data_IF_070911046159
#
_entry.id   IF_070911046159
#
_cell.length_a   1.000
_cell.length_b   1.000
_cell.length_c   1.000
_cell.angle_alpha   90.00
_cell.angle_beta   90.00
_cell.angle_gamma   90.00
#
_symmetry.space_group_name_H-M   'P 1'
#
loop_
_entity.id
_entity.type
_entity.pdbx_description
1 polymer ?
#
# COMPACT_ATOMS: atom_id res chain seq x y z
N UNK A 1 8.67 16.01 12.07
CA UNK A 1 6.96 16.12 11.52
C UNK A 1 6.36 14.91 12.44
N UNK A 2 5.61 14.61 12.87
CA UNK A 2 4.79 13.26 13.00
C UNK A 2 4.40 12.75 11.79
N UNK A 3 4.94 11.75 11.22
CA UNK A 3 4.62 10.93 9.84
C UNK A 3 3.22 10.80 9.62
N UNK A 4 3.02 11.61 7.93
CA UNK A 4 1.78 10.40 7.84
C UNK A 4 1.53 9.56 7.93
N UNK A 5 0.64 8.33 9.19
CA UNK A 5 0.41 7.16 9.36
C UNK A 5 -1.47 7.13 8.69
N UNK A 6 -1.43 6.21 7.48
CA UNK A 6 -2.41 6.00 6.91
C UNK A 6 -3.07 4.52 7.49
N UNK A 7 -4.38 4.79 7.92
CA UNK A 7 -5.36 3.87 8.61
C UNK A 7 -5.89 3.07 7.19
N UNK A 8 -5.73 2.21 6.96
CA UNK A 8 -6.11 0.96 6.23
C UNK A 8 -7.87 0.57 6.74
N UNK A 9 -8.94 1.17 5.73
CA UNK A 9 -9.99 0.13 5.70
C UNK A 9 -10.19 -1.08 4.74
N UNK A 10 -9.79 -2.08 5.41
CA UNK A 10 -9.92 -3.46 4.88
C UNK A 10 -11.20 -3.57 3.87
N UNK A 11 -12.21 -3.11 4.57
CA UNK A 11 -13.54 -3.29 4.15
C UNK A 11 -13.19 -2.72 2.14
N UNK A 12 -13.09 -1.33 2.75
CA UNK A 12 -12.93 -0.06 1.52
C UNK A 12 -11.76 -0.88 0.12
N UNK A 13 -10.82 -1.28 1.01
CA UNK A 13 -10.16 -1.96 -0.23
C UNK A 13 -10.51 -3.31 -0.57
N UNK A 14 -11.06 -3.97 0.16
CA UNK A 14 -11.67 -5.21 -0.88
C UNK A 14 -13.01 -4.53 -1.52
N UNK A 15 -13.83 -3.69 -1.16
CA UNK A 15 -14.52 -3.46 -2.33
C UNK A 15 -14.12 -2.44 -3.63
N UNK A 16 -12.94 -2.10 -3.53
CA UNK A 16 -12.19 -1.49 -4.48
C UNK A 16 -11.61 -1.86 -5.75
N UNK A 17 -10.80 -3.65 -4.74
CA UNK A 17 -10.65 -4.71 -5.70
C UNK A 17 -11.79 -5.35 -6.61
N UNK A 18 -13.11 -5.62 -6.12
CA UNK A 18 -14.51 -5.80 -6.22
C UNK A 18 -14.37 -4.68 -7.53
N UNK A 19 -14.65 -3.09 -7.67
CA UNK A 19 -14.80 -2.70 -8.70
C UNK A 19 -13.49 -2.80 -10.08
N UNK A 20 -11.97 -2.85 -9.30
CA UNK A 20 -10.93 -3.17 -9.97
C UNK A 20 -11.11 -4.82 -11.10
N UNK A 21 -11.97 -5.36 -10.39
CA UNK A 21 -12.40 -6.51 -11.62
C UNK A 21 -13.47 -6.87 -12.26
N UNK A 22 -14.50 -5.58 -12.42
CA UNK A 22 -15.30 -4.86 -13.10
C UNK A 22 -14.52 -4.54 -14.31
N UNK A 23 -13.61 -3.53 -13.62
CA UNK A 23 -12.97 -2.76 -14.91
C UNK A 23 -12.31 -3.77 -15.60
N UNK A 24 -11.35 -4.38 -15.27
CA UNK A 24 -10.85 -5.42 -16.17
C UNK A 24 -11.94 -6.59 -16.60
N UNK A 25 -12.97 -6.13 -16.22
CA UNK A 25 -13.99 -7.15 -17.14
C UNK A 25 -14.46 -6.80 -18.46
N UNK A 26 -15.25 -5.00 -18.21
CA UNK A 26 -15.32 -4.01 -19.14
C UNK A 26 -14.26 -4.04 -20.16
N UNK A 27 -13.01 -3.99 -19.73
CA UNK A 27 -12.10 -3.61 -20.76
C UNK A 27 -11.47 -4.84 -21.66
N UNK A 28 -11.84 -6.33 -21.23
CA UNK A 28 -12.37 -7.61 -21.89
C UNK A 28 -12.98 -7.64 -22.90
N UNK A 29 -14.12 -6.86 -22.48
CA UNK A 29 -15.73 -7.04 -23.37
C UNK A 29 -15.04 -5.96 -24.67
N UNK A 30 -14.61 -4.49 -24.31
CA UNK A 30 -14.28 -3.76 -24.81
C UNK A 30 -13.26 -4.33 -26.34
N UNK A 31 -12.42 -4.95 -25.94
CA UNK A 31 -10.77 -5.32 -26.62
C UNK A 31 -9.86 -4.97 -26.24
N UNK A 32 -10.11 -3.84 -25.14
CA UNK A 32 -8.39 -3.10 -24.66
C UNK A 32 -7.64 -3.94 -24.30
N UNK A 33 -8.36 -4.99 -23.43
CA UNK A 33 -7.57 -6.52 -23.14
C UNK A 33 -7.17 -7.67 -23.32
N UNK A 34 -6.41 -7.95 -23.64
CA UNK A 34 -6.37 -9.43 -24.36
C UNK A 34 -7.03 -10.74 -23.27
N UNK A 35 -7.96 -11.79 -23.75
CA UNK A 35 -8.83 -12.31 -22.98
C UNK A 35 -7.54 -13.04 -21.73
N UNK A 36 -6.11 -13.27 -22.38
CA UNK A 36 -5.50 -14.14 -21.61
C UNK A 36 -4.50 -13.21 -20.62
N UNK A 37 -4.44 -11.94 -20.68
CA UNK A 37 -3.88 -11.15 -19.98
C UNK A 37 -4.93 -10.33 -18.69
N UNK A 38 -6.09 -10.53 -19.58
CA UNK A 38 -7.63 -10.30 -18.61
C UNK A 38 -7.58 -11.11 -17.46
N UNK A 39 -7.67 -12.38 -17.44
CA UNK A 39 -8.30 -13.27 -16.78
C UNK A 39 -6.39 -13.74 -15.46
N UNK A 40 -5.73 -13.36 -16.12
CA UNK A 40 -4.34 -13.29 -15.30
C UNK A 40 -4.47 -11.93 -14.09
N UNK A 41 -4.51 -11.01 -14.59
CA UNK A 41 -4.56 -9.63 -13.39
C UNK A 41 -5.92 -9.94 -12.77
N UNK A 42 -6.83 -10.58 -13.17
CA UNK A 42 -7.86 -11.07 -12.74
C UNK A 42 -7.79 -12.32 -11.41
N UNK A 43 -7.22 -12.94 -12.04
CA UNK A 43 -6.67 -13.87 -11.16
C UNK A 43 -5.98 -13.44 -9.83
N UNK A 44 -5.08 -12.40 -9.94
CA UNK A 44 -4.25 -12.02 -9.09
C UNK A 44 -5.15 -11.12 -8.37
N UNK A 45 -5.71 -10.47 -8.17
CA UNK A 45 -6.91 -9.26 -7.86
C UNK A 45 -8.02 -10.01 -7.18
N UNK A 46 -8.08 -11.49 -7.43
CA UNK A 46 -9.40 -12.20 -6.64
C UNK A 46 -8.70 -12.75 -5.73
N UNK A 47 -7.35 -12.96 -5.95
CA UNK A 47 -6.47 -13.63 -4.54
C UNK A 47 -5.97 -12.64 -3.54
N UNK A 48 -5.89 -11.35 -4.17
CA UNK A 48 -6.06 -10.10 -2.80
C UNK A 48 -7.03 -10.04 -2.05
N UNK A 49 -8.51 -10.28 -2.66
CA UNK A 49 -9.52 -9.67 -2.50
C UNK A 49 -9.98 -10.93 -1.15
N UNK A 50 -9.45 -11.99 -1.45
CA UNK A 50 -10.34 -13.29 -0.80
C UNK A 50 -8.97 -13.05 0.38
N UNK A 51 -8.12 -12.69 0.19
CA UNK A 51 -7.57 -12.34 1.33
C UNK A 51 -7.65 -11.39 2.18
N UNK A 52 -7.92 -10.30 1.87
CA UNK A 52 -8.48 -9.41 2.66
C UNK A 52 -9.59 -9.89 3.33
N UNK A 53 -10.70 -10.58 3.01
CA UNK A 53 -12.04 -10.90 3.54
C UNK A 53 -11.55 -11.94 4.46
N UNK A 54 -10.59 -12.86 4.11
CA UNK A 54 -10.01 -13.56 5.44
C UNK A 54 -9.64 -13.20 6.60
N UNK A 55 -8.80 -11.96 6.26
CA UNK A 55 -8.40 -11.44 6.93
C UNK A 55 -9.29 -10.34 8.05
N UNK A 56 -10.12 -9.92 7.42
CA UNK A 56 -11.81 -9.52 8.22
C UNK A 56 -12.50 -9.96 8.69
N UNK A 57 -12.38 -11.43 8.26
CA UNK A 57 -13.05 -12.49 9.00
C UNK A 57 -12.40 -12.78 10.29
N UNK A 58 -11.37 -12.90 10.32
CA UNK A 58 -10.18 -13.36 11.52
C UNK A 58 -9.79 -12.29 12.31
N UNK A 59 -10.18 -11.00 11.81
CA UNK A 59 -9.47 -9.92 12.79
C UNK A 59 -10.86 -8.37 12.42
N UNK A 60 -12.07 -8.95 12.87
CA UNK A 60 -12.73 -7.39 12.03
C UNK A 60 -13.02 -6.45 12.84
N UNK A 61 -12.30 -6.22 13.94
CA UNK A 61 -12.11 -5.14 14.79
C UNK A 61 -10.65 -4.43 14.55
N UNK A 62 -9.63 -4.86 14.07
CA UNK A 62 -8.11 -4.99 14.31
C UNK A 62 -8.03 -3.22 13.32
N UNK A 63 -7.49 -2.75 13.83
CA UNK A 63 -6.68 -1.49 13.29
C UNK A 63 -5.53 -1.98 12.30
N UNK A 64 -5.12 -1.36 11.41
CA UNK A 64 -4.18 -1.67 10.21
C UNK A 64 -3.68 -0.46 9.60
N UNK A 65 -2.55 -0.40 9.53
CA UNK A 65 -2.10 1.21 9.13
C UNK A 65 -0.98 0.85 8.90
N UNK A 66 -0.08 1.67 7.66
CA UNK A 66 1.11 2.47 6.88
C UNK A 66 1.39 3.52 7.43
N UNK A 67 2.51 3.33 7.16
CA UNK A 67 3.42 4.52 6.85
C UNK A 67 4.07 5.45 5.85
N UNK A 68 4.48 6.29 5.51
CA UNK A 68 5.37 7.00 4.91
C UNK A 68 6.94 6.85 5.31
N UNK A 69 7.56 6.41 4.35
CA UNK A 69 9.33 6.42 4.67
C UNK A 69 10.00 7.84 4.66
N UNK A 70 10.71 7.81 5.54
CA UNK A 70 11.61 9.04 4.84
C UNK A 70 12.73 8.12 4.35
N UNK A 71 13.70 9.53 3.44
CA UNK A 71 14.40 9.15 3.11
C UNK A 71 15.76 8.22 2.93
N UNK A 72 16.19 8.26 4.45
CA UNK A 72 16.40 7.44 4.91
C UNK A 72 16.19 6.48 5.08
N UNK A 73 15.44 6.13 5.61
CA UNK A 73 14.61 4.46 5.58
C UNK A 73 14.53 4.16 4.17
N UNK A 74 14.03 4.46 3.08
CA UNK A 74 13.62 4.04 2.07
C UNK A 74 15.26 3.87 1.79
N UNK A 75 16.06 4.77 1.70
CA UNK A 75 17.69 4.12 0.78
C UNK A 75 18.28 3.06 1.84
N UNK A 76 17.77 2.86 3.07
CA UNK A 76 17.99 1.33 3.98
C UNK A 76 17.02 0.25 3.51
N UNK A 77 16.03 0.56 3.23
CA UNK A 77 15.03 -0.72 2.74
C UNK A 77 16.04 -1.19 1.08
N UNK A 78 15.77 -0.14 0.71
CA UNK A 78 16.21 -0.20 -1.29
C UNK A 78 17.70 -1.01 -1.05
N UNK A 79 18.37 -0.63 -0.14
CA UNK A 79 20.10 -1.24 0.04
C UNK A 79 19.33 -2.69 0.52
N UNK A 80 18.77 -3.04 0.54
CA UNK A 80 18.22 -4.50 1.65
C UNK A 80 17.51 -5.22 0.51
N UNK A 81 16.94 -4.65 -0.18
CA UNK A 81 16.04 -5.00 -1.70
C UNK A 81 17.86 -5.58 -2.72
N UNK A 82 18.48 -4.81 -2.87
CA UNK A 82 19.14 -4.60 -3.83
C UNK A 82 20.25 -5.74 -3.21
N UNK A 83 20.95 -5.91 -2.02
CA UNK A 83 21.42 -6.43 -1.36
C UNK A 83 20.91 -8.57 -1.27
N UNK A 84 19.55 -8.18 -1.56
CA UNK A 84 18.84 -9.75 -1.69
C UNK A 84 18.73 -10.24 -3.42
N UNK A 85 18.74 -9.27 -3.59
CA UNK A 85 18.57 -9.66 -5.23
C UNK A 85 19.69 -10.02 -5.97
N UNK A 86 20.62 -9.23 -5.57
CA UNK A 86 22.54 -9.84 -5.93
C UNK A 86 22.86 -11.27 -5.05
N UNK A 87 22.42 -11.46 -4.36
CA UNK A 87 22.55 -12.60 -3.59
C UNK A 87 22.04 -14.29 -4.17
N UNK A 88 20.65 -13.80 -4.34
CA UNK A 88 19.55 -14.61 -5.16
C UNK A 88 20.25 -14.51 -6.47
N UNK A 89 20.39 -13.60 -7.48
CA UNK A 89 21.35 -14.14 -8.43
C UNK A 89 22.79 -15.33 -8.48
N UNK A 90 23.01 -14.94 -7.28
CA UNK A 90 24.58 -15.72 -7.01
C UNK A 90 24.01 -16.93 -6.95
N UNK A 91 23.20 -17.59 -6.54
CA UNK A 91 22.37 -18.59 -5.65
C UNK A 91 21.75 -19.34 -6.36
N UNK A 92 21.11 -19.05 -7.34
CA UNK A 92 19.52 -19.40 -8.03
C UNK A 92 18.56 -19.52 -7.76
N UNK A 93 18.22 -18.47 -6.23
CA UNK A 93 16.99 -18.67 -5.68
C UNK A 93 16.21 -17.63 -6.21
N UNK A 94 14.57 -19.00 -6.62
CA UNK A 94 13.57 -18.08 -7.29
C UNK A 94 12.63 -17.68 -6.39
N UNK A 95 12.78 -17.69 -5.38
CA UNK A 95 11.78 -16.82 -3.97
C UNK A 95 12.14 -15.76 -3.96
N UNK A 96 12.41 -14.81 -4.85
CA UNK A 96 13.29 -13.01 -4.59
C UNK A 96 12.08 -12.38 -4.37
N UNK A 97 10.70 -12.53 -5.05
CA UNK A 97 9.74 -11.87 -5.38
C UNK A 97 9.35 -11.58 -3.94
N UNK A 98 9.05 -13.06 -3.51
CA UNK A 98 8.15 -12.90 -1.94
C UNK A 98 8.48 -12.54 -1.28
N UNK A 99 10.19 -12.78 -0.42
CA UNK A 99 11.24 -11.49 0.19
C UNK A 99 11.04 -10.35 0.15
N UNK A 100 11.02 -9.81 -1.27
CA UNK A 100 10.85 -8.33 -1.30
C UNK A 100 8.98 -8.07 -0.44
N UNK A 101 8.24 -8.62 -1.24
CA UNK A 101 6.87 -8.03 -0.49
C UNK A 101 6.81 -8.36 0.83
N UNK A 102 7.71 -9.36 1.57
CA UNK A 102 7.77 -9.50 3.07
C UNK A 102 8.56 -8.20 3.83
N UNK A 103 9.77 -7.17 2.87
CA UNK A 103 10.40 -6.72 3.20
C UNK A 103 9.87 -5.00 3.02
N UNK A 104 8.77 -5.11 2.09
CA UNK A 104 7.89 -3.97 1.86
C UNK A 104 6.94 -3.75 2.89
N UNK A 105 6.26 -4.30 2.35
CA UNK A 105 5.02 -4.86 3.66
C UNK A 105 5.81 -4.45 5.16
N UNK A 106 6.39 -5.28 5.48
CA UNK A 106 7.31 -5.11 7.25
C UNK A 106 8.07 -3.81 7.58
N UNK A 107 8.24 -3.14 6.41
CA UNK A 107 8.94 -1.62 6.64
C UNK A 107 7.94 -0.62 6.68
N UNK A 108 6.69 -0.90 6.13
CA UNK A 108 5.48 0.00 5.83
C UNK A 108 4.51 -0.08 7.02
N UNK A 109 4.34 -1.64 7.32
CA UNK A 109 3.21 -1.93 8.40
C UNK A 109 3.16 -1.14 10.00
N UNK A 110 2.31 0.05 10.29
CA UNK A 110 2.57 0.50 11.55
C UNK A 110 1.90 -0.97 12.41
N UNK A 111 1.22 -0.59 11.90
CA UNK A 111 -0.20 -1.59 13.10
C UNK A 111 -0.70 -2.59 12.13
N UNK A 112 -0.80 -3.89 12.94
CA UNK A 112 -1.95 -5.15 12.53
C UNK A 112 -1.81 -5.79 13.59
N UNK A 113 -2.62 -7.31 13.70
CA UNK A 113 -3.05 -8.00 14.90
C UNK A 113 -1.47 -8.96 14.90
N UNK A 114 -0.75 -9.17 13.96
CA UNK A 114 0.21 -9.95 13.50
C UNK A 114 1.61 -10.13 14.29
N UNK A 115 0.72 -8.29 14.49
CA UNK A 115 2.29 -7.32 14.57
C UNK A 115 2.22 -7.54 16.51
N UNK A 116 1.39 -7.49 17.55
CA UNK A 116 0.88 -7.24 18.58
C UNK A 116 2.12 -8.22 19.59
N UNK A 117 2.72 -8.91 19.15
CA UNK A 117 3.53 -9.89 19.73
C UNK A 117 5.33 -9.61 19.81
N UNK A 118 5.35 -8.64 18.77
CA UNK A 118 6.75 -8.47 18.23
C UNK A 118 7.48 -6.85 18.46
N UNK A 119 8.76 -6.46 18.28
CA UNK A 119 9.20 -5.59 18.80
C UNK A 119 8.56 -4.58 17.65
N UNK A 120 7.69 -3.50 17.64
CA UNK A 120 7.51 -3.04 16.74
C UNK A 120 8.79 -1.99 15.98
N UNK A 121 9.68 -1.58 16.66
CA UNK A 121 11.47 -1.11 16.65
C UNK A 121 12.34 -2.10 15.60
N UNK A 122 11.73 -2.97 15.82
CA UNK A 122 12.72 -4.35 15.11
C UNK A 122 12.01 -4.37 13.78
N UNK A 123 12.61 -3.92 13.21
CA UNK A 123 12.30 -4.54 11.66
C UNK A 123 12.74 -5.91 11.25
N UNK A 124 14.00 -6.68 11.66
CA UNK A 124 13.45 -8.22 11.33
C UNK A 124 12.37 -9.08 12.10
N UNK A 125 12.44 -8.21 13.05
CA UNK A 125 10.90 -9.13 14.07
C UNK A 125 9.83 -9.06 13.26
N UNK A 126 9.57 -8.03 12.49
CA UNK A 126 8.53 -7.38 11.55
C UNK A 126 8.49 -8.22 10.17
N UNK A 127 9.71 -8.34 10.03
CA UNK A 127 9.64 -8.79 8.60
C UNK A 127 10.01 -10.48 8.91
N UNK A 128 9.96 -11.33 10.09
CA UNK A 128 9.52 -12.91 10.47
C UNK A 128 8.29 -12.52 10.73
N UNK A 129 7.36 -11.61 11.25
CA UNK A 129 6.25 -11.86 12.04
C UNK A 129 5.42 -11.75 10.23
N UNK A 130 5.68 -10.78 9.59
CA UNK A 130 5.05 -10.54 8.13
C UNK A 130 5.05 -11.94 7.22
N UNK A 131 6.36 -12.95 7.65
CA UNK A 131 6.37 -13.79 6.19
C UNK A 131 5.60 -15.20 7.21
N UNK A 132 5.36 -15.02 8.61
CA UNK A 132 5.13 -16.34 8.80
C UNK A 132 3.63 -16.56 9.70
N UNK A 133 2.91 -15.36 9.34
CA UNK A 133 1.76 -15.65 9.76
C UNK A 133 0.80 -15.29 8.78
N UNK A 134 0.57 -13.91 8.17
CA UNK A 134 -0.80 -13.74 7.13
C UNK A 134 -0.10 -14.60 6.01
N UNK A 135 -1.93 -14.71 5.54
CA UNK A 135 -1.54 -15.40 4.11
C UNK A 135 -0.76 -14.43 2.91
N UNK A 136 0.30 -15.25 2.17
CA UNK A 136 0.98 -14.55 1.39
C UNK A 136 0.61 -13.58 0.11
N UNK A 137 -0.76 -13.69 -0.22
CA UNK A 137 -1.31 -12.73 -1.04
C UNK A 137 -1.77 -11.49 -0.02
N UNK A 138 -2.54 -11.47 1.01
CA UNK A 138 -2.44 -10.41 1.65
C UNK A 138 -1.03 -9.49 2.50
N UNK A 139 0.06 -10.17 2.25
CA UNK A 139 1.15 -9.40 2.18
C UNK A 139 1.36 -8.56 0.92
N UNK A 140 1.50 -9.78 -0.25
CA UNK A 140 1.22 -9.01 -1.48
C UNK A 140 0.58 -7.74 -1.72
N UNK A 141 -0.47 -7.67 -1.38
CA UNK A 141 -1.45 -6.72 -1.65
C UNK A 141 -0.93 -5.31 -0.34
N UNK A 142 -0.49 -6.00 0.89
CA UNK A 142 0.84 -4.96 1.75
C UNK A 142 1.70 -3.97 0.95
N UNK A 143 2.12 -4.94 0.43
CA UNK A 143 3.17 -4.84 -0.18
C UNK A 143 3.30 -3.54 -0.98
N UNK A 144 2.07 -3.38 -2.30
CA UNK A 144 1.67 -3.18 -3.45
C UNK A 144 1.29 -1.29 -3.03
N UNK A 145 0.46 -1.91 -1.53
CA UNK A 145 0.07 -0.63 -0.88
C UNK A 145 0.89 0.69 -0.30
N UNK A 146 2.06 -0.20 0.32
CA UNK A 146 3.17 0.58 0.77
C UNK A 146 3.84 0.82 -0.03
N UNK A 147 4.52 0.34 -1.05
CA UNK A 147 4.88 0.90 -2.06
C UNK A 147 4.41 2.04 -2.94
N UNK A 148 2.89 2.21 -3.34
CA UNK A 148 2.27 2.74 -3.61
C UNK A 148 2.46 3.65 -2.60
N UNK A 149 1.65 4.50 -1.87
CA UNK A 149 2.09 5.65 -0.42
C UNK A 149 3.63 5.81 -0.73
N UNK A 150 4.96 4.89 -0.91
CA UNK A 150 6.27 5.48 -0.29
C UNK A 150 6.72 5.66 -2.18
N UNK A 151 5.83 5.55 -3.11
CA UNK A 151 6.23 5.85 -4.60
C UNK A 151 6.46 7.48 -4.82
N UNK A 152 7.22 8.22 -5.95
CA UNK A 152 7.00 9.53 -6.20
C UNK A 152 5.47 9.65 -7.43
N UNK A 153 5.05 10.33 -6.99
CA UNK A 153 3.94 10.69 -7.88
C UNK A 153 2.47 10.12 -8.04
N UNK A 154 2.06 9.31 -6.62
CA UNK A 154 0.85 8.76 -6.98
C UNK A 154 0.02 10.25 -5.86
N UNK A 155 -0.41 10.81 -7.19
CA UNK A 155 -1.75 11.44 -6.99
C UNK A 155 -2.08 12.77 -5.85
N UNK A 156 -1.84 13.07 -5.38
CA UNK A 156 -2.24 13.39 -4.07
C UNK A 156 -1.13 14.51 -3.30
N UNK A 157 -0.42 14.85 -3.70
CA UNK A 157 0.04 15.85 -3.66
C UNK A 157 0.28 17.30 -4.14
N UNK A 158 -0.69 18.07 -3.86
CA UNK A 158 -0.19 19.55 -4.26
C UNK A 158 0.66 20.21 -3.46
N UNK A 159 1.96 20.28 -4.14
CA UNK A 159 3.40 21.05 -4.10
C UNK A 159 2.56 22.17 -3.06
N UNK A 160 4.15 22.51 -1.93
CA UNK A 160 3.70 23.83 -1.23
C UNK A 160 3.55 25.31 -2.26
N UNK A 161 3.62 25.45 -3.38
CA UNK A 161 3.36 26.27 -4.25
C UNK A 161 1.45 26.04 -4.30
N UNK A 162 1.49 24.96 -4.68
CA UNK A 162 -0.23 24.56 -5.01
C UNK A 162 -0.68 25.01 -3.35
N UNK A 163 -0.77 24.59 -2.73
CA UNK A 163 -0.77 25.03 -0.95
C UNK A 163 -0.97 26.57 -0.83
N UNK A 164 0.18 27.26 -1.27
CA UNK A 164 0.08 29.01 -1.63
C UNK A 164 -0.85 29.35 -2.31
N UNK A 165 -1.29 28.83 -3.89
CA UNK A 165 -2.36 29.30 -4.68
C UNK A 165 -3.99 29.24 -4.16
N UNK A 166 -4.10 27.67 -3.23
CA UNK A 166 -4.76 27.51 -2.67
C UNK A 166 -5.35 28.67 -1.37
N UNK A 167 -4.80 28.98 -0.69
CA UNK A 167 -4.76 30.37 0.36
C UNK A 167 -4.87 31.54 -0.57
N UNK A 168 -4.25 31.73 -1.24
CA UNK A 168 -4.23 33.17 -1.66
C UNK A 168 -5.45 33.27 -2.51
N UNK A 169 -6.45 31.82 -2.93
CA UNK A 169 -7.61 32.07 -3.65
C UNK A 169 -8.94 31.86 -2.64
N UNK A 170 -8.84 31.44 -1.50
CA UNK A 170 -9.43 31.20 0.12
C UNK A 170 -9.75 32.82 0.31
N UNK A 171 -8.68 33.31 0.48
CA UNK A 171 -8.72 34.78 0.53
C UNK A 171 -9.27 36.17 -0.41
N UNK A 172 -9.19 35.68 -1.34
CA UNK A 172 -9.72 36.57 -2.54
C UNK A 172 -11.38 36.35 -2.95
N UNK A 173 -11.62 35.30 -2.30
CA UNK A 173 -13.23 34.73 -2.02
C UNK A 173 -13.98 35.01 -0.44
N UNK A 174 -13.17 35.21 0.16
CA UNK A 174 -13.90 35.85 1.33
C UNK A 174 -14.82 36.83 1.15
N UNK A 175 -16.44 36.75 1.50
CA UNK A 175 -17.03 37.63 1.29
C UNK A 175 -16.68 38.68 2.06
N UNK A 176 -16.72 40.09 1.30
CA UNK A 176 -16.54 41.09 2.84
C UNK A 176 -18.10 41.22 3.02
N UNK A 177 -18.39 40.54 4.18
CA UNK A 177 -19.62 40.48 5.02
C UNK A 177 -19.61 41.57 6.25
N UNK A 178 -19.60 42.82 5.62
CA UNK A 178 -19.85 44.17 6.12
C UNK A 178 -21.47 44.49 6.19
N UNK A 179 -22.00 44.41 6.81
CA UNK A 179 -23.80 44.06 6.60
C UNK A 179 -24.17 45.33 6.42
N UNK A 180 -25.55 45.72 6.33
CA UNK A 180 -26.63 47.08 6.42
C UNK A 180 -26.95 47.56 7.59
N UNK A 181 -26.83 48.99 7.39
CA UNK A 181 -28.43 49.83 8.08
C UNK A 181 -27.46 51.63 8.08
#
# INVERSE_FOLDING_TARGET
>A
MPRDVIELDLEEEADALGDRLDELAEAELDGELESSQARRLAGDVQQQMWALEEALEEHPDATWSIREFTPGEKAELTGLIRRTKEQAERTGQDDVESALDNYWAAAGLVDAPFLEDVDASDLHERIMAVRDKPNPYLVQWLADRVTEENTLGNGKRSSYAERLAAKQQDRSDEPSSAKPS
#
